data_IF_376129787167
#
_entry.id   IF_376129787167
#
_cell.length_a   1.000
_cell.length_b   1.000
_cell.length_c   1.000
_cell.angle_alpha   90.00
_cell.angle_beta   90.00
_cell.angle_gamma   90.00
#
_symmetry.space_group_name_H-M   'P 1'
#
loop_
_entity.id
_entity.type
_entity.pdbx_description
1 polymer ?
#
# COMPACT_ATOMS: atom_id res chain seq x y z
N UNK A 1 -6.80 -14.72 -16.05
CA UNK A 1 -6.80 -14.24 -16.17
C UNK A 1 -6.49 -14.13 -16.15
N UNK A 2 -5.99 -13.97 -16.21
CA UNK A 2 -6.13 -13.65 -15.59
C UNK A 2 -5.82 -12.69 -15.45
N UNK A 3 -5.13 -12.24 -15.99
CA UNK A 3 -5.26 -11.44 -15.83
C UNK A 3 -5.15 -10.85 -15.38
N UNK A 4 -4.73 -10.75 -14.74
CA UNK A 4 -4.91 -10.24 -13.97
C UNK A 4 -4.31 -9.88 -13.24
N UNK A 5 -4.42 -10.30 -13.61
CA UNK A 5 -3.48 -10.05 -12.60
C UNK A 5 -2.39 -9.42 -12.70
N UNK A 6 -2.52 -8.96 -12.48
CA UNK A 6 -1.45 -8.56 -12.42
C UNK A 6 -1.20 -8.02 -11.75
N UNK A 7 -1.23 -7.02 -11.55
CA UNK A 7 -0.70 -6.54 -10.91
C UNK A 7 -0.48 -5.10 -10.65
N UNK A 8 -0.89 -3.98 -10.98
CA UNK A 8 -1.25 -2.32 -10.66
C UNK A 8 -1.98 -2.55 -9.91
N UNK A 9 -3.06 -2.79 -9.63
CA UNK A 9 -3.84 -3.02 -9.08
C UNK A 9 -3.46 -3.75 -7.97
N UNK A 10 -2.82 -4.62 -7.76
CA UNK A 10 -2.62 -5.11 -6.20
C UNK A 10 -1.61 -3.77 -5.69
N UNK A 11 -0.68 -3.25 -5.87
CA UNK A 11 -0.33 -2.18 -5.40
C UNK A 11 -1.47 -1.28 -4.88
N UNK A 12 -2.29 -0.61 -5.51
CA UNK A 12 -3.18 0.45 -5.08
C UNK A 12 -4.33 -0.61 -4.07
N UNK A 13 -4.27 -1.88 -4.07
CA UNK A 13 -5.05 -2.68 -3.13
C UNK A 13 -4.54 -2.30 -1.90
N UNK A 14 -3.23 -2.08 -1.76
CA UNK A 14 -2.28 -2.45 -0.30
C UNK A 14 -2.31 -1.27 0.33
N UNK A 15 -2.50 0.41 -0.38
CA UNK A 15 -3.15 1.76 0.08
C UNK A 15 -4.00 1.51 0.55
N UNK A 16 -5.06 0.68 -0.29
CA UNK A 16 -6.77 1.22 0.11
C UNK A 16 -7.07 0.37 1.59
N UNK A 17 -6.11 -0.91 1.61
CA UNK A 17 -6.29 -2.19 2.83
C UNK A 17 -5.45 -1.12 4.19
N UNK A 18 -4.76 0.05 3.93
CA UNK A 18 -3.91 0.20 5.01
C UNK A 18 -4.89 1.54 5.51
N UNK A 19 -5.80 2.59 4.46
CA UNK A 19 -6.80 3.34 4.59
C UNK A 19 -7.66 2.60 5.21
N UNK A 20 -8.41 1.80 4.94
CA UNK A 20 -9.25 0.66 5.91
C UNK A 20 -8.84 0.83 7.11
N UNK A 21 -7.98 0.37 7.37
CA UNK A 21 -7.07 -0.02 8.53
C UNK A 21 -7.08 1.27 9.57
N UNK A 22 -6.37 2.47 9.20
CA UNK A 22 -6.46 3.65 9.76
C UNK A 22 -7.92 3.13 10.26
N UNK A 23 -9.12 3.73 9.66
CA UNK A 23 -10.37 4.28 9.96
C UNK A 23 -10.64 3.27 11.15
N UNK A 24 -10.30 1.71 10.93
CA UNK A 24 -10.84 1.18 11.88
C UNK A 24 -9.97 1.38 12.98
N UNK A 25 -9.03 2.47 13.38
CA UNK A 25 -8.18 2.42 14.69
C UNK A 25 -6.98 1.31 14.89
N UNK A 26 -6.73 0.52 13.59
CA UNK A 26 -5.72 -0.59 13.51
C UNK A 26 -4.16 0.15 13.16
N UNK A 27 -3.30 1.29 13.40
CA UNK A 27 -2.91 1.58 12.96
C UNK A 27 -1.46 0.48 12.69
N UNK A 28 -1.01 -0.57 13.94
CA UNK A 28 0.09 -1.00 13.61
C UNK A 28 -0.44 -2.17 12.21
N UNK A 29 -1.96 -2.41 11.58
CA UNK A 29 -1.55 -3.21 11.02
C UNK A 29 -1.69 -2.15 9.90
N UNK A 30 -2.34 -1.11 9.87
CA UNK A 30 -1.90 -0.27 8.35
C UNK A 30 -0.53 0.01 8.12
N UNK A 31 0.07 0.11 8.92
CA UNK A 31 1.71 0.26 9.04
C UNK A 31 2.73 -0.72 8.09
N UNK A 32 2.03 -2.01 8.52
CA UNK A 32 2.47 -3.57 7.89
C UNK A 32 1.92 -3.37 6.49
N UNK A 33 0.74 -3.00 6.45
CA UNK A 33 -0.12 -3.23 5.22
C UNK A 33 0.91 -2.46 3.99
N UNK A 34 1.41 -1.27 4.83
CA UNK A 34 1.96 -0.06 3.79
C UNK A 34 3.22 -0.28 3.14
N UNK A 35 4.34 -0.93 4.41
CA UNK A 35 5.35 -1.48 4.54
C UNK A 35 5.40 -2.56 2.64
N UNK A 36 4.30 -3.47 2.73
CA UNK A 36 4.47 -4.09 2.18
C UNK A 36 3.51 -3.57 0.53
N UNK A 37 3.26 -3.20 0.79
CA UNK A 37 2.76 -2.39 -0.98
C UNK A 37 4.17 -1.54 -0.76
N UNK A 38 4.78 -0.66 0.08
CA UNK A 38 5.85 0.08 -0.69
C UNK A 38 7.15 -0.69 -1.40
N UNK A 39 7.15 -1.98 -0.91
CA UNK A 39 7.98 -2.81 -1.26
C UNK A 39 7.48 -3.29 -2.70
N UNK A 40 6.07 -3.61 -3.20
CA UNK A 40 5.14 -3.99 -3.84
C UNK A 40 5.90 -2.87 -5.04
N UNK A 41 5.16 -1.85 -4.90
CA UNK A 41 5.78 -0.56 -5.92
C UNK A 41 7.29 -0.44 -6.11
N UNK A 42 8.23 -0.69 -5.05
CA UNK A 42 9.47 -0.65 -5.91
C UNK A 42 9.67 -1.52 -6.74
N UNK A 43 9.08 -2.79 -6.27
CA UNK A 43 9.20 -3.89 -7.74
C UNK A 43 8.93 -3.55 -8.85
N UNK A 44 7.92 -3.08 -8.74
CA UNK A 44 7.10 -2.79 -10.14
C UNK A 44 7.47 -1.38 -11.06
N UNK A 45 8.02 -0.57 -10.07
CA UNK A 45 8.98 0.37 -10.88
C UNK A 45 7.60 1.53 -10.29
N UNK A 46 6.66 1.29 -9.31
CA UNK A 46 5.46 2.41 -9.62
C UNK A 46 5.92 3.14 -8.45
N UNK A 47 6.51 4.53 -8.62
CA UNK A 47 7.10 5.39 -7.49
C UNK A 47 5.87 6.00 -7.33
N UNK A 48 4.87 6.40 -8.07
CA UNK A 48 3.86 7.74 -7.77
C UNK A 48 2.92 7.03 -6.53
N UNK A 49 2.45 5.66 -6.73
CA UNK A 49 1.97 4.40 -5.26
C UNK A 49 3.29 4.47 -4.10
N UNK A 50 4.53 4.10 -4.81
CA UNK A 50 5.28 4.10 -3.15
C UNK A 50 5.44 5.80 -2.57
N UNK A 51 5.32 6.63 -3.32
CA UNK A 51 5.17 7.96 -2.97
C UNK A 51 4.50 8.03 -1.73
N UNK A 52 2.88 7.61 -2.42
CA UNK A 52 1.26 8.03 -1.61
C UNK A 52 1.64 7.58 -0.26
N UNK A 53 2.45 5.92 0.04
CA UNK A 53 2.10 4.98 0.73
C UNK A 53 3.26 5.00 1.79
N UNK A 54 4.19 5.79 1.13
CA UNK A 54 5.64 6.39 2.32
C UNK A 54 4.99 7.75 2.88
N UNK A 55 4.14 7.95 2.52
CA UNK A 55 3.72 9.87 3.18
C UNK A 55 2.44 9.62 4.26
N UNK A 56 1.82 8.24 3.82
CA UNK A 56 0.94 7.86 4.72
C UNK A 56 1.37 7.19 5.83
N UNK A 57 2.68 6.45 5.74
CA UNK A 57 3.39 5.67 6.35
C UNK A 57 3.68 6.69 7.79
N UNK A 58 4.29 7.89 6.99
CA UNK A 58 4.99 8.87 7.89
C UNK A 58 3.49 9.53 8.57
N UNK A 59 2.69 10.08 8.21
CA UNK A 59 1.82 10.01 9.29
C UNK A 59 0.90 9.55 10.30
N UNK A 60 1.25 8.41 10.13
CA UNK A 60 0.86 6.98 11.16
C UNK A 60 2.10 6.50 12.21
N UNK A 61 3.16 7.28 12.02
CA UNK A 61 4.29 6.89 12.41
C UNK A 61 4.67 7.96 14.07
#
# INVERSE_FOLDING_TARGET
>A
DRLLSTHPDYTAGYFMAAQTLVKAGRTDAAKARLEQGIASAQRTGNQHAQGEMEALLEELG
#
